data_IF_641340506861
#
_entry.id   IF_641340506861
#
_cell.length_a   1.000
_cell.length_b   1.000
_cell.length_c   1.000
_cell.angle_alpha   90.00
_cell.angle_beta   90.00
_cell.angle_gamma   90.00
#
_symmetry.space_group_name_H-M   'P 1'
#
loop_
_entity.id
_entity.type
_entity.pdbx_description
1 polymer ?
#
# COMPACT_ATOMS: atom_id res chain seq x y z
N UNK A 1 -16.49 -17.30 -6.03
CA UNK A 1 -16.61 -16.27 -4.50
C UNK A 1 -15.11 -15.47 -4.03
N UNK A 2 -15.34 -14.54 -4.50
CA UNK A 2 -14.13 -13.24 -4.20
C UNK A 2 -14.03 -13.22 -3.28
N UNK A 3 -12.70 -12.99 -2.70
CA UNK A 3 -12.77 -12.40 -1.31
C UNK A 3 -13.18 -10.64 -1.53
N UNK A 4 -13.73 -10.25 -0.68
CA UNK A 4 -14.45 -9.04 -0.56
C UNK A 4 -13.60 -8.39 0.53
N UNK A 5 -12.57 -7.20 0.36
CA UNK A 5 -11.82 -6.59 1.67
C UNK A 5 -11.71 -4.67 0.79
N UNK A 6 -11.24 -3.79 1.85
CA UNK A 6 -11.42 -2.89 2.01
C UNK A 6 -9.58 -2.64 1.78
N UNK A 7 -9.67 -1.69 1.01
CA UNK A 7 -8.64 -1.04 0.04
C UNK A 7 -7.80 0.18 0.77
N UNK A 8 -6.82 -0.14 1.89
CA UNK A 8 -6.35 1.20 2.45
C UNK A 8 -5.57 2.19 1.89
N UNK A 9 -5.45 1.49 0.47
CA UNK A 9 -4.67 2.60 -0.95
C UNK A 9 -4.82 3.63 -1.15
N UNK A 10 -4.12 4.19 -2.14
CA UNK A 10 -3.98 5.19 -2.91
C UNK A 10 -5.31 5.64 -4.09
N UNK A 11 -6.07 4.47 -4.15
CA UNK A 11 -7.18 4.43 -4.94
C UNK A 11 -8.63 4.80 -4.76
N UNK A 12 -8.80 5.12 -3.38
CA UNK A 12 -10.16 5.59 -2.67
C UNK A 12 -11.24 4.65 -2.84
N UNK A 13 -11.03 3.41 -3.18
CA UNK A 13 -12.06 1.72 -3.23
C UNK A 13 -12.45 1.85 -1.69
N UNK A 14 -13.19 2.09 -1.31
CA UNK A 14 -13.96 1.40 -0.04
C UNK A 14 -14.20 -0.24 -0.08
N UNK A 15 -14.08 -0.59 -1.30
CA UNK A 15 -14.46 -2.58 -1.52
C UNK A 15 -14.37 -2.59 -2.63
N UNK A 16 -13.32 -3.76 -2.70
CA UNK A 16 -12.10 -4.50 -3.67
C UNK A 16 -12.86 -6.07 -3.82
N UNK A 17 -14.09 -6.53 -4.93
CA UNK A 17 -14.44 -7.93 -4.98
C UNK A 17 -12.81 -8.73 -5.72
N UNK A 18 -11.80 -8.96 -5.21
CA UNK A 18 -10.69 -9.43 -5.46
C UNK A 18 -9.73 -9.79 -4.74
N UNK A 19 -8.20 -10.47 -5.05
CA UNK A 19 -7.84 -11.23 -3.95
C UNK A 19 -6.84 -9.73 -3.69
N UNK A 20 -6.20 -9.80 -2.75
CA UNK A 20 -5.55 -8.33 -1.95
C UNK A 20 -3.85 -9.03 -2.38
N UNK A 21 -3.26 -7.87 -2.81
CA UNK A 21 -1.81 -8.05 -3.61
C UNK A 21 -0.79 -8.14 -2.28
N UNK A 22 -1.24 -7.49 -0.97
CA UNK A 22 -0.20 -7.05 -0.13
C UNK A 22 -1.19 -6.73 1.33
N UNK A 23 -0.96 -7.47 2.29
CA UNK A 23 -1.53 -7.33 3.02
C UNK A 23 -0.24 -7.45 4.51
N UNK A 24 0.27 -6.35 5.03
CA UNK A 24 1.75 -6.55 5.64
C UNK A 24 1.47 -5.25 6.80
N UNK A 25 2.38 -5.79 7.56
CA UNK A 25 3.10 -4.76 8.78
C UNK A 25 4.58 -4.49 8.13
N UNK A 26 4.88 -3.09 8.65
CA UNK A 26 5.89 -2.59 7.94
C UNK A 26 6.77 -2.36 9.43
N UNK A 27 8.26 -2.50 9.62
CA UNK A 27 9.21 -2.46 10.42
C UNK A 27 9.33 -1.03 10.06
N UNK A 28 9.37 -0.38 11.08
CA UNK A 28 9.70 1.39 11.29
C UNK A 28 11.19 1.74 10.46
N UNK A 29 12.27 0.76 10.99
CA UNK A 29 12.97 1.22 10.30
C UNK A 29 12.84 1.55 8.33
N UNK A 30 12.16 0.41 8.30
CA UNK A 30 11.81 0.29 6.38
C UNK A 30 10.81 1.72 6.13
N UNK A 31 9.43 1.80 7.02
CA UNK A 31 8.75 2.80 7.13
C UNK A 31 9.71 4.15 7.11
N UNK A 32 10.67 4.39 7.93
CA UNK A 32 11.63 5.61 8.01
C UNK A 32 12.31 5.87 6.77
N UNK A 33 12.81 4.90 6.20
CA UNK A 33 14.29 5.19 5.47
C UNK A 33 13.76 5.44 3.80
N UNK A 34 12.72 4.63 3.50
CA UNK A 34 12.44 4.08 2.67
C UNK A 34 11.45 5.68 1.84
N UNK A 35 11.65 5.51 0.24
CA UNK A 35 10.70 6.17 -0.66
C UNK A 35 9.05 5.46 -0.23
N UNK A 36 8.82 4.38 0.02
CA UNK A 36 7.62 3.63 0.18
C UNK A 36 6.64 3.88 1.23
N UNK A 37 7.73 3.61 2.35
CA UNK A 37 7.29 4.62 3.47
C UNK A 37 6.87 5.98 3.43
N UNK A 38 7.70 6.71 3.27
CA UNK A 38 7.31 8.42 2.75
C UNK A 38 5.91 8.19 1.91
N UNK A 39 5.81 7.83 1.01
CA UNK A 39 4.20 7.52 0.48
C UNK A 39 2.98 7.19 1.79
N UNK A 40 3.53 6.10 2.27
CA UNK A 40 2.49 5.64 3.35
C UNK A 40 2.43 6.32 4.42
N UNK A 41 3.40 7.50 4.76
CA UNK A 41 3.22 8.49 5.77
C UNK A 41 2.37 9.61 4.74
N UNK A 42 2.58 10.15 3.84
CA UNK A 42 1.46 10.68 3.18
C UNK A 42 0.46 10.54 3.02
N UNK A 43 0.45 9.32 3.13
CA UNK A 43 -1.14 8.71 2.59
C UNK A 43 -2.11 8.51 4.46
N UNK A 44 -1.21 8.90 5.60
CA UNK A 44 -1.52 9.09 7.01
C UNK A 44 -1.37 7.84 7.65
N UNK A 45 -0.76 6.71 7.28
CA UNK A 45 -0.25 5.51 7.69
C UNK A 45 0.73 5.79 8.65
N UNK A 46 0.95 4.86 9.76
CA UNK A 46 1.78 5.10 10.82
C UNK A 46 2.21 3.72 10.51
N UNK A 47 3.62 3.43 10.91
CA UNK A 47 4.67 2.58 11.08
C UNK A 47 4.03 1.45 12.34
N UNK A 48 3.98 0.29 12.06
CA UNK A 48 3.42 -0.74 12.75
C UNK A 48 2.02 -0.91 12.15
N UNK A 49 1.62 0.08 11.27
CA UNK A 49 -0.33 -0.18 10.91
C UNK A 49 -0.04 -1.32 10.10
N UNK A 50 -1.39 -2.37 9.94
CA UNK A 50 -1.70 -3.41 9.12
C UNK A 50 -2.56 -2.53 7.62
N UNK A 51 -1.85 -3.26 7.30
CA UNK A 51 -2.17 -2.69 5.32
C UNK A 51 -2.58 -3.20 4.64
N UNK A 52 -3.73 -3.43 4.19
CA UNK A 52 -4.27 -4.32 3.26
C UNK A 52 -4.55 -3.30 1.93
N UNK A 53 -3.53 -3.67 0.67
CA UNK A 53 -3.38 -3.00 -0.66
C UNK A 53 -4.19 -4.05 -2.08
N UNK A 54 -4.94 -3.26 -2.94
CA UNK A 54 -5.18 -3.77 -3.53
C UNK A 54 -4.13 -4.27 -4.98
N UNK A 55 -4.37 -4.57 -6.13
CA UNK A 55 -3.16 -4.99 -6.97
C UNK A 55 -2.98 -3.80 -7.19
N UNK A 56 -3.26 -2.93 -7.89
CA UNK A 56 -3.27 -1.48 -8.34
C UNK A 56 -2.75 -0.47 -7.27
N UNK A 57 -2.95 -1.08 -5.88
CA UNK A 57 -2.33 0.33 -5.23
C UNK A 57 -1.02 -0.39 -4.33
N UNK A 58 -1.00 -1.89 -4.17
CA UNK A 58 0.61 -2.35 -4.29
C UNK A 58 1.35 -1.40 -5.60
N UNK A 59 1.02 -1.77 -6.49
CA UNK A 59 1.96 -1.58 -7.75
C UNK A 59 2.38 0.05 -7.72
N UNK A 60 1.46 0.79 -7.52
CA UNK A 60 1.72 2.53 -7.20
C UNK A 60 2.56 2.29 -6.12
N UNK A 61 2.21 1.99 -5.19
CA UNK A 61 3.51 1.95 -3.60
C UNK A 61 4.88 1.29 -4.38
N UNK A 62 5.00 0.33 -4.82
CA UNK A 62 6.56 -0.24 -5.20
C UNK A 62 7.34 0.14 -6.47
N UNK A 63 6.38 0.57 -7.41
CA UNK A 63 6.96 0.94 -8.74
C UNK A 63 6.90 1.95 -8.87
N UNK A 64 7.64 2.55 -9.16
CA UNK A 64 7.55 4.24 -9.86
C UNK A 64 7.91 4.77 -11.20
N UNK A 65 6.94 5.51 -11.67
CA UNK A 65 6.45 6.32 -13.13
C UNK A 65 8.29 7.09 -12.68
N UNK A 66 9.39 6.87 -12.47
CA UNK A 66 10.52 7.44 -12.29
C UNK A 66 11.81 6.80 -11.99
N UNK A 67 12.05 5.74 -12.24
CA UNK A 67 13.16 5.15 -12.71
C UNK A 67 12.91 4.80 -13.57
N UNK A 68 13.73 5.96 -14.68
CA UNK A 68 14.25 5.48 -16.39
C UNK A 68 14.22 6.91 -16.69
N UNK A 69 15.59 7.74 -16.41
CA UNK A 69 16.85 8.07 -16.89
C UNK A 69 17.76 8.42 -16.18
#
# INVERSE_FOLDING_TARGET
>A
MGYIYNCDGFCNAVEIEDRPALTAEFNENWFDDGAAGDRLRQAGFEAGDLVTLCPDCTERLLIHEGDGA
#
